data_IF_073062849586
#
_entry.id   IF_073062849586
#
_cell.length_a   1.000
_cell.length_b   1.000
_cell.length_c   1.000
_cell.angle_alpha   90.00
_cell.angle_beta   90.00
_cell.angle_gamma   90.00
#
_symmetry.space_group_name_H-M   'P 1'
#
loop_
_entity.id
_entity.type
_entity.pdbx_description
1 polymer ?
#
# COMPACT_ATOMS: atom_id res chain seq x y z
N UNK A 1 -12.95 5.10 23.10
CA UNK A 1 -13.06 6.59 22.68
C UNK A 1 -12.05 7.10 21.77
N UNK A 2 -12.01 6.73 20.66
CA UNK A 2 -11.17 7.24 19.62
C UNK A 2 -11.59 9.28 19.80
N UNK A 3 -10.49 10.12 20.85
CA UNK A 3 -10.35 11.47 20.46
C UNK A 3 -9.64 11.75 19.62
N UNK A 4 -10.40 11.90 18.73
CA UNK A 4 -10.19 12.61 17.24
C UNK A 4 -8.94 14.25 18.10
N UNK A 5 -7.46 13.51 17.87
CA UNK A 5 -6.73 14.83 18.14
C UNK A 5 -7.01 15.73 17.54
N UNK A 6 -7.40 17.00 18.40
CA UNK A 6 -6.94 18.20 17.37
C UNK A 6 -6.19 18.98 16.38
N UNK A 7 -4.55 18.49 16.95
CA UNK A 7 -3.67 18.13 16.09
C UNK A 7 -3.57 18.33 15.20
N UNK A 8 -4.45 16.82 15.07
CA UNK A 8 -4.21 16.41 13.23
C UNK A 8 -4.80 17.36 12.00
N UNK A 9 -5.78 17.80 12.88
CA UNK A 9 -6.78 18.85 11.73
C UNK A 9 -5.39 20.36 11.90
N UNK A 10 -4.67 20.52 12.56
CA UNK A 10 -4.15 22.19 12.86
C UNK A 10 -2.82 21.55 11.95
N UNK A 11 -2.55 20.62 11.56
CA UNK A 11 -1.16 20.01 11.36
C UNK A 11 -1.02 19.59 9.63
N UNK A 12 -2.78 19.51 9.51
CA UNK A 12 -3.07 18.89 7.78
C UNK A 12 -2.25 19.93 7.21
N UNK A 13 -1.78 19.38 5.94
CA UNK A 13 -1.22 19.92 4.77
C UNK A 13 -2.12 20.16 3.53
N UNK A 14 -2.37 21.61 3.53
CA UNK A 14 -3.80 20.88 2.49
C UNK A 14 -3.25 21.47 1.11
N UNK A 15 -2.00 21.43 1.09
CA UNK A 15 -1.07 21.86 -0.30
C UNK A 15 -1.65 20.58 -1.26
N UNK A 16 -0.96 19.17 -0.44
CA UNK A 16 -1.26 17.92 -1.02
C UNK A 16 -2.47 17.24 -1.79
N UNK A 17 -3.64 17.63 -0.71
CA UNK A 17 -4.69 17.60 -1.69
C UNK A 17 -5.50 18.23 -2.47
N UNK A 18 -5.04 19.76 -2.31
CA UNK A 18 -5.23 20.69 -3.59
C UNK A 18 -4.21 20.31 -4.77
N UNK A 19 -3.05 19.88 -5.07
CA UNK A 19 -2.49 19.28 -5.81
C UNK A 19 -3.36 18.25 -6.64
N UNK A 20 -3.74 17.05 -5.60
CA UNK A 20 -4.51 16.00 -6.09
C UNK A 20 -5.83 16.38 -7.19
N UNK A 21 -6.79 17.40 -6.46
CA UNK A 21 -7.86 17.62 -7.29
C UNK A 21 -7.54 18.07 -8.28
N UNK A 22 -7.07 18.65 -9.00
CA UNK A 22 -6.80 18.80 -10.75
C UNK A 22 -6.42 17.27 -11.33
N UNK A 23 -5.45 16.84 -10.78
CA UNK A 23 -5.20 15.38 -11.44
C UNK A 23 -6.76 14.36 -11.16
N UNK A 24 -7.32 14.50 -10.23
CA UNK A 24 -8.60 13.82 -10.55
C UNK A 24 -9.77 14.02 -11.60
N UNK A 25 -10.11 15.75 -11.52
CA UNK A 25 -10.99 16.41 -12.58
C UNK A 25 -10.29 15.63 -13.88
N UNK A 26 -9.40 15.97 -14.40
CA UNK A 26 -8.76 15.83 -15.41
C UNK A 26 -8.69 14.04 -16.05
N UNK A 27 -8.73 13.30 -14.79
CA UNK A 27 -8.57 11.96 -15.13
C UNK A 27 -10.54 11.74 -15.33
N UNK A 28 -11.21 12.05 -14.61
CA UNK A 28 -12.71 11.91 -14.73
C UNK A 28 -13.21 12.12 -16.09
N UNK A 29 -12.62 13.72 -16.39
CA UNK A 29 -13.08 14.18 -17.54
C UNK A 29 -12.76 12.91 -19.07
N UNK A 30 -11.35 13.21 -18.82
CA UNK A 30 -11.15 11.84 -19.73
C UNK A 30 -11.78 10.56 -20.14
N UNK A 31 -11.87 10.50 -18.85
CA UNK A 31 -12.73 8.41 -19.01
C UNK A 31 -14.16 8.96 -19.09
N UNK A 32 -14.79 9.77 -18.62
CA UNK A 32 -15.94 10.47 -19.00
C UNK A 32 -15.96 10.76 -20.59
N UNK A 33 -15.16 11.16 -21.27
CA UNK A 33 -15.22 11.02 -22.86
C UNK A 33 -15.47 9.69 -23.49
N UNK A 34 -14.30 8.67 -22.74
CA UNK A 34 -14.25 7.20 -23.45
C UNK A 34 -15.50 6.83 -23.06
N UNK A 35 -15.95 6.58 -22.26
CA UNK A 35 -17.41 5.65 -21.76
C UNK A 35 -17.65 5.80 -20.04
N UNK A 36 -19.12 6.72 -20.04
CA UNK A 36 -19.93 6.81 -18.94
C UNK A 36 -19.82 5.73 -18.02
N UNK A 37 -19.68 4.55 -18.33
CA UNK A 37 -19.82 3.35 -17.45
C UNK A 37 -18.53 3.50 -16.28
N UNK A 38 -17.10 3.29 -17.34
CA UNK A 38 -15.88 3.62 -16.83
C UNK A 38 -15.52 4.77 -15.81
N UNK A 39 -16.69 6.03 -16.32
CA UNK A 39 -16.32 7.20 -15.20
C UNK A 39 -17.76 7.08 -13.81
N UNK A 40 -18.55 6.24 -14.36
CA UNK A 40 -19.64 5.75 -13.08
C UNK A 40 -18.51 5.27 -11.68
N UNK A 41 -17.70 4.18 -12.75
CA UNK A 41 -16.99 2.99 -11.57
C UNK A 41 -15.74 4.27 -10.97
N UNK A 42 -15.08 4.53 -11.57
CA UNK A 42 -14.17 5.64 -11.30
C UNK A 42 -14.54 6.61 -9.86
N UNK A 43 -15.75 7.07 -10.45
CA UNK A 43 -16.46 8.15 -9.14
C UNK A 43 -16.65 6.99 -7.40
N UNK A 44 -17.25 5.88 -8.20
CA UNK A 44 -17.25 5.23 -6.93
C UNK A 44 -15.89 4.50 -6.32
N UNK A 45 -14.73 4.12 -6.91
CA UNK A 45 -13.36 3.92 -6.48
C UNK A 45 -12.88 5.39 -5.35
N UNK A 46 -13.34 6.36 -6.12
CA UNK A 46 -12.93 7.72 -5.72
C UNK A 46 -13.71 7.83 -3.90
N UNK A 47 -15.01 7.49 -4.18
CA UNK A 47 -15.85 7.57 -2.80
C UNK A 47 -14.82 6.76 -1.69
N UNK A 48 -15.22 5.81 -2.09
CA UNK A 48 -14.28 4.21 -1.11
C UNK A 48 -12.77 4.73 -0.57
N UNK A 49 -12.11 5.57 -1.61
CA UNK A 49 -10.34 5.79 -1.66
C UNK A 49 -10.70 6.83 -0.41
N UNK A 50 -11.12 8.08 -0.40
CA UNK A 50 -11.66 9.26 0.10
C UNK A 50 -11.71 8.41 1.23
N UNK A 51 -13.24 7.45 1.64
CA UNK A 51 -13.46 7.00 2.84
C UNK A 51 -12.00 6.02 3.70
N UNK A 52 -11.46 5.02 2.72
CA UNK A 52 -10.16 4.92 3.35
C UNK A 52 -9.14 6.00 3.56
N UNK A 53 -8.96 6.92 3.14
CA UNK A 53 -8.21 8.05 3.10
C UNK A 53 -8.88 8.84 4.74
N UNK A 54 -9.96 9.06 4.92
CA UNK A 54 -9.97 9.29 6.09
C UNK A 54 -9.82 8.49 7.14
N UNK A 55 -10.11 7.63 7.28
CA UNK A 55 -10.05 6.48 8.04
C UNK A 55 -8.82 6.26 8.75
N UNK A 56 -7.80 6.20 7.88
CA UNK A 56 -6.05 6.24 7.73
C UNK A 56 -5.65 7.38 8.35
N UNK A 57 -6.38 8.42 7.87
CA UNK A 57 -6.12 10.15 8.72
C UNK A 57 -6.48 10.07 10.68
N UNK A 58 -7.43 9.60 10.41
CA UNK A 58 -8.21 9.82 11.90
C UNK A 58 -7.35 8.60 12.81
N UNK A 59 -6.61 7.41 11.98
CA UNK A 59 -6.13 6.35 12.83
C UNK A 59 -5.00 6.91 13.67
N UNK A 60 -4.98 6.55 14.98
CA UNK A 60 -3.43 6.91 15.73
C UNK A 60 -2.53 5.69 15.45
N UNK A 61 -1.53 5.70 14.54
CA UNK A 61 -0.35 4.75 13.70
C UNK A 61 0.47 3.74 15.15
N UNK A 62 0.83 4.90 16.19
CA UNK A 62 1.44 4.79 17.19
C UNK A 62 0.37 3.70 17.87
N UNK A 63 -0.53 3.49 18.00
CA UNK A 63 -1.32 2.71 18.95
C UNK A 63 -1.79 1.24 18.31
N UNK A 64 -1.56 1.36 16.65
CA UNK A 64 -1.26 0.18 15.93
C UNK A 64 -0.46 -0.33 15.66
N UNK A 65 0.59 -0.04 16.47
CA UNK A 65 2.27 -0.51 15.86
C UNK A 65 2.15 -2.00 16.01
N UNK A 66 1.48 -2.60 16.70
CA UNK A 66 1.73 -3.81 17.39
C UNK A 66 0.94 -4.83 16.05
N UNK A 67 0.19 -4.16 14.99
CA UNK A 67 -0.49 -5.03 13.95
C UNK A 67 0.19 -4.80 13.26
N UNK A 68 1.24 -3.96 12.87
CA UNK A 68 2.31 -3.59 11.61
C UNK A 68 2.67 -5.35 11.59
N UNK A 69 3.04 -5.80 12.23
CA UNK A 69 3.91 -7.26 11.93
C UNK A 69 2.79 -8.67 11.15
N UNK A 70 1.57 -8.33 11.87
CA UNK A 70 0.62 -9.09 11.11
C UNK A 70 -0.08 -8.40 9.69
N UNK A 71 -0.07 -7.20 9.90
CA UNK A 71 -0.58 -6.51 8.37
C UNK A 71 0.84 -6.98 6.96
N UNK A 72 1.96 -6.98 7.24
CA UNK A 72 2.56 -7.43 6.33
C UNK A 72 2.91 -8.94 6.16
N UNK A 73 2.90 -9.76 7.15
CA UNK A 73 2.67 -11.11 7.27
C UNK A 73 1.30 -11.66 6.27
N UNK A 74 0.35 -10.92 6.30
CA UNK A 74 -0.82 -11.43 6.20
C UNK A 74 -0.59 -10.94 4.41
N UNK A 75 -0.04 -9.68 4.22
CA UNK A 75 0.00 -9.43 2.83
C UNK A 75 1.27 -10.57 2.15
N UNK A 76 2.03 -10.79 2.50
CA UNK A 76 3.23 -12.00 1.98
C UNK A 76 2.29 -13.07 1.55
N UNK A 77 1.02 -13.75 2.48
CA UNK A 77 0.22 -14.44 2.36
C UNK A 77 -0.31 -14.22 1.05
N UNK A 78 -1.06 -12.82 0.85
CA UNK A 78 -2.01 -12.69 -0.04
C UNK A 78 -1.43 -12.41 -1.54
N UNK A 79 -0.02 -11.85 -1.69
CA UNK A 79 1.53 -11.81 -2.35
C UNK A 79 1.25 -13.37 -3.58
N UNK A 80 1.74 -14.43 -2.10
CA UNK A 80 1.31 -16.04 -2.52
C UNK A 80 0.19 -16.65 -3.19
N UNK A 81 -1.07 -15.89 -2.74
CA UNK A 81 -2.37 -16.36 -3.24
C UNK A 81 -2.42 -15.90 -4.54
N UNK A 82 -1.88 -15.01 -4.90
CA UNK A 82 -1.84 -14.45 -6.39
C UNK A 82 -1.83 -15.45 -7.39
N UNK A 83 -0.27 -16.69 -7.25
CA UNK A 83 0.12 -17.65 -7.96
C UNK A 83 -1.18 -18.80 -7.73
N UNK A 84 -1.50 -18.65 -7.30
CA UNK A 84 -2.98 -20.06 -7.08
C UNK A 84 -4.21 -19.84 -7.50
N UNK A 85 -4.91 -18.10 -6.99
CA UNK A 85 -6.14 -18.09 -7.09
C UNK A 85 -6.08 -16.47 -7.97
N UNK A 86 -5.22 -15.70 -8.60
CA UNK A 86 -4.99 -14.61 -8.60
C UNK A 86 -5.53 -14.87 -10.44
N UNK A 87 -6.18 -13.58 -10.78
CA UNK A 87 -6.66 -13.63 -12.07
C UNK A 87 -5.45 -12.71 -12.55
N UNK A 88 -5.67 -13.42 -14.21
CA UNK A 88 -4.97 -12.42 -15.10
C UNK A 88 -5.43 -11.29 -15.97
N UNK A 89 -5.10 -10.41 -15.93
CA UNK A 89 -5.67 -9.00 -16.29
C UNK A 89 -4.29 -8.32 -17.20
N UNK A 90 -4.44 -8.17 -18.55
CA UNK A 90 -3.33 -7.11 -19.60
C UNK A 90 -1.94 -8.22 -19.36
N UNK A 91 -2.35 -9.67 -19.74
CA UNK A 91 -1.33 -10.53 -19.90
C UNK A 91 -0.31 -10.84 -18.35
N UNK A 92 -1.03 -10.55 -17.48
CA UNK A 92 -0.01 -10.43 -16.04
C UNK A 92 -1.11 -11.09 -15.14
N UNK A 93 -0.71 -11.71 -13.82
CA UNK A 93 -2.04 -12.42 -13.21
C UNK A 93 -0.93 -11.97 -11.93
N UNK A 94 -1.56 -11.12 -11.54
CA UNK A 94 -1.52 -9.59 -10.58
C UNK A 94 -2.62 -9.69 -9.43
N UNK A 95 -3.48 -10.23 -9.71
CA UNK A 95 -5.16 -9.39 -8.88
C UNK A 95 -6.07 -10.33 -8.69
N UNK A 96 -6.55 -10.27 -7.16
CA UNK A 96 -7.44 -11.45 -6.42
C UNK A 96 -8.95 -10.62 -6.67
N UNK A 97 -9.60 -11.42 -7.39
CA UNK A 97 -10.95 -11.06 -7.66
C UNK A 97 -11.97 -11.25 -6.66
N UNK A 98 -12.56 -10.63 -5.65
CA UNK A 98 -13.48 -10.59 -4.71
C UNK A 98 -14.99 -11.21 -5.07
N UNK A 99 -15.25 -12.44 -5.03
CA UNK A 99 -16.84 -12.82 -5.45
C UNK A 99 -17.58 -12.23 -4.62
N UNK A 100 -18.64 -11.97 -5.87
CA UNK A 100 -19.49 -11.50 -5.30
C UNK A 100 -19.52 -9.40 -5.65
N UNK A 101 -18.83 -9.17 -5.57
CA UNK A 101 -18.68 -7.43 -5.72
C UNK A 101 -18.20 -7.49 -6.57
N UNK A 102 -17.70 -8.07 -7.77
CA UNK A 102 -16.70 -7.24 -8.96
C UNK A 102 -15.37 -7.05 -8.72
N UNK A 103 -15.11 -6.56 -7.65
CA UNK A 103 -13.79 -6.11 -7.90
C UNK A 103 -12.70 -6.44 -7.31
N UNK A 104 -11.45 -6.27 -7.56
CA UNK A 104 -10.23 -6.60 -8.10
C UNK A 104 -9.38 -5.79 -7.23
N UNK A 105 -8.67 -6.83 -5.83
CA UNK A 105 -7.40 -6.45 -5.08
C UNK A 105 -6.10 -6.97 -5.62
N UNK A 106 -5.13 -5.90 -5.69
CA UNK A 106 -3.98 -6.37 -6.36
C UNK A 106 -2.94 -6.01 -5.01
N UNK A 107 -2.18 -7.24 -4.54
CA UNK A 107 -1.60 -7.62 -2.74
C UNK A 107 -0.51 -6.72 -3.26
N UNK A 108 0.04 -6.44 -3.99
CA UNK A 108 1.53 -5.45 -4.49
C UNK A 108 1.08 -3.93 -4.15
N UNK A 109 -0.25 -3.61 -4.14
CA UNK A 109 -0.68 -2.46 -3.85
C UNK A 109 0.15 -2.18 -2.43
N UNK A 110 -0.99 -2.95 -1.41
CA UNK A 110 -1.01 -3.15 0.02
C UNK A 110 0.05 -3.75 0.73
N UNK A 111 1.12 -4.23 -0.31
CA UNK A 111 2.10 -4.34 0.13
C UNK A 111 3.22 -2.94 0.18
N UNK A 112 2.71 -1.85 -0.30
CA UNK A 112 3.72 -1.07 -0.84
C UNK A 112 3.93 -0.20 0.61
N UNK A 113 2.59 -0.07 0.74
CA UNK A 113 2.84 0.76 2.51
C UNK A 113 2.92 -0.03 4.05
N UNK A 114 2.28 -1.26 3.84
CA UNK A 114 2.72 -2.58 4.90
C UNK A 114 4.22 -3.09 5.13
N UNK A 115 5.62 -2.60 3.70
CA UNK A 115 6.84 -2.78 3.65
C UNK A 115 7.54 -1.98 4.52
N UNK A 116 6.94 -0.37 4.18
CA UNK A 116 7.69 0.94 4.36
C UNK A 116 7.44 0.74 6.04
N UNK A 117 6.34 0.60 6.48
CA UNK A 117 5.84 0.34 8.19
C UNK A 117 6.26 -0.10 8.40
N UNK A 118 6.77 -1.69 8.19
CA UNK A 118 7.43 -2.91 8.67
C UNK A 118 8.92 -2.59 8.88
N UNK A 119 9.38 -2.12 7.94
CA UNK A 119 10.80 -1.26 8.42
C UNK A 119 11.01 -0.28 9.46
N UNK A 120 10.19 0.34 9.38
CA UNK A 120 10.44 1.67 9.89
C UNK A 120 9.97 0.72 11.42
N UNK A 121 8.94 -0.32 12.15
CA UNK A 121 8.90 -0.89 12.97
C UNK A 121 10.07 -1.61 13.63
N UNK A 122 11.08 -2.27 12.18
CA UNK A 122 11.73 -2.84 12.73
C UNK A 122 13.10 -2.27 13.51
N UNK A 123 13.39 -1.05 12.41
CA UNK A 123 14.27 -0.18 12.80
C UNK A 123 14.14 0.76 14.14
N UNK A 124 12.81 0.85 14.77
CA UNK A 124 12.66 1.27 16.06
C UNK A 124 12.98 0.11 17.10
N UNK A 125 12.51 -0.84 16.31
CA UNK A 125 12.58 -2.07 17.37
C UNK A 125 14.23 -2.38 17.76
N UNK A 126 14.67 -2.66 16.87
CA UNK A 126 16.40 -2.89 17.06
C UNK A 126 17.07 -1.51 16.00
N UNK A 127 17.02 -0.34 16.79
CA UNK A 127 18.12 0.62 16.09
C UNK A 127 19.96 0.00 16.07
N UNK A 128 20.08 0.77 14.98
CA UNK A 128 21.71 0.38 14.83
C UNK A 128 22.41 1.60 15.88
N UNK A 129 23.37 0.96 16.04
CA UNK A 129 24.44 1.12 17.22
C UNK A 129 25.33 2.30 16.38
N UNK A 130 26.39 3.24 16.96
CA UNK A 130 27.20 4.13 16.85
C UNK A 130 27.63 3.61 15.35
N UNK A 131 28.23 2.50 15.16
CA UNK A 131 28.72 1.79 13.85
C UNK A 131 28.33 1.39 12.87
N UNK A 132 26.88 1.78 12.93
CA UNK A 132 25.60 0.90 12.18
C UNK A 132 25.43 -0.42 12.71
N UNK A 133 24.37 -1.15 11.33
CA UNK A 133 24.26 -2.44 11.85
C UNK A 133 25.34 -3.36 11.39
N UNK A 134 25.37 -4.56 12.46
CA UNK A 134 25.83 -5.62 12.17
C UNK A 134 25.10 -6.69 11.12
N UNK A 135 26.41 -7.37 10.79
CA UNK A 135 25.80 -8.02 9.23
C UNK A 135 25.15 -9.12 9.49
N UNK A 136 24.67 -9.51 11.12
CA UNK A 136 23.16 -10.57 11.01
C UNK A 136 22.14 -9.88 11.07
N UNK A 137 22.40 -8.34 12.13
CA UNK A 137 20.91 -7.90 11.42
C UNK A 137 20.29 -6.99 10.28
N UNK A 138 21.56 -6.70 9.17
CA UNK A 138 21.81 -6.02 8.14
C UNK A 138 20.85 -7.44 7.20
N UNK A 139 21.75 -8.61 7.53
CA UNK A 139 20.86 -10.05 7.18
C UNK A 139 19.36 -10.05 7.36
N UNK A 140 19.11 -9.54 8.65
CA UNK A 140 17.53 -9.94 9.23
C UNK A 140 16.99 -9.01 8.08
N UNK A 141 17.45 -7.68 8.31
CA UNK A 141 16.57 -6.58 7.65
C UNK A 141 16.33 -6.78 5.71
N UNK A 142 17.30 -7.67 5.39
CA UNK A 142 17.33 -7.91 3.88
C UNK A 142 16.41 -8.78 3.61
N UNK A 143 15.90 -10.20 4.73
CA UNK A 143 15.31 -10.77 4.53
C UNK A 143 13.73 -10.43 3.79
N UNK A 144 13.79 -9.57 5.02
CA UNK A 144 12.12 -8.87 4.85
C UNK A 144 12.18 -7.62 3.55
N UNK A 145 12.99 -6.88 3.01
CA UNK A 145 12.99 -6.42 1.96
C UNK A 145 13.37 -7.50 0.53
N UNK A 146 14.22 -8.41 0.61
CA UNK A 146 13.98 -9.38 -0.62
C UNK A 146 12.63 -10.43 -0.32
N UNK A 147 12.17 -10.86 0.16
CA UNK A 147 10.72 -11.57 0.18
C UNK A 147 9.44 -10.94 -0.31
N UNK A 148 9.07 -9.55 -0.37
CA UNK A 148 8.03 -9.23 -1.06
C UNK A 148 8.78 -9.22 -2.26
N UNK A 149 10.05 -8.84 -2.73
CA UNK A 149 10.54 -8.41 -4.01
C UNK A 149 10.61 -9.32 -4.95
N UNK A 150 11.14 -10.49 -4.08
CA UNK A 150 11.19 -11.92 -4.90
C UNK A 150 9.54 -12.21 -5.61
N UNK A 151 8.59 -12.28 -4.72
CA UNK A 151 7.21 -12.69 -4.90
C UNK A 151 6.14 -11.71 -5.78
N UNK A 152 6.95 -10.11 -6.23
CA UNK A 152 6.39 -9.38 -6.78
C UNK A 152 6.87 -9.20 -8.13
N UNK A 153 8.08 -10.30 -8.13
CA UNK A 153 9.10 -10.04 -9.37
C UNK A 153 8.21 -11.21 -10.10
N UNK A 154 8.13 -12.26 -9.62
CA UNK A 154 6.77 -13.48 -10.05
C UNK A 154 6.27 -12.94 -10.73
N UNK A 155 5.09 -12.05 -10.30
CA UNK A 155 4.17 -11.54 -11.14
C UNK A 155 4.69 -10.73 -12.05
N UNK A 156 5.46 -10.41 -12.57
CA UNK A 156 6.21 -9.57 -13.88
C UNK A 156 5.54 -8.18 -13.07
N UNK A 157 5.95 -7.85 -12.51
CA UNK A 157 5.65 -6.12 -12.08
C UNK A 157 7.21 -6.12 -11.43
N UNK A 158 8.01 -5.34 -12.26
CA UNK A 158 9.19 -5.15 -12.23
C UNK A 158 9.27 -3.86 -11.28
N UNK A 159 8.39 -2.62 -12.18
CA UNK A 159 8.50 -1.72 -11.76
C UNK A 159 8.02 -1.57 -9.83
N UNK A 160 7.45 -2.34 -9.80
CA UNK A 160 6.92 -2.14 -8.18
C UNK A 160 7.75 -2.88 -7.38
N UNK A 161 8.42 -4.10 -7.80
CA UNK A 161 9.56 -4.85 -6.96
C UNK A 161 11.09 -4.10 -6.94
N UNK A 162 11.06 -3.53 -8.32
CA UNK A 162 12.56 -2.30 -8.02
C UNK A 162 12.15 -0.86 -6.92
N UNK A 163 10.59 -0.68 -7.09
CA UNK A 163 10.35 0.67 -6.44
C UNK A 163 10.45 -0.11 -4.93
N UNK A 164 10.70 -1.25 -4.25
CA UNK A 164 9.93 -1.99 -3.02
C UNK A 164 11.95 -1.84 -2.93
N UNK A 165 12.45 -2.75 -3.37
CA UNK A 165 14.62 -2.43 -3.30
C UNK A 165 15.11 -1.76 -3.41
N UNK A 166 14.91 -0.04 -4.05
CA UNK A 166 15.35 1.05 -3.61
C UNK A 166 14.89 1.90 -2.66
N UNK A 167 13.75 1.36 -2.00
CA UNK A 167 13.09 2.07 -0.98
C UNK A 167 13.14 1.35 0.29
N UNK A 168 14.01 0.47 0.38
CA UNK A 168 14.24 -1.02 1.34
C UNK A 168 15.88 -0.15 1.67
#
# INVERSE_FOLDING_TARGET
>A
MILLDKRILTHFDYVQPALILPIIFLSYSLINEASDMLSAKMVAYFIIGFGAFMLFFLLPIRKLEWLIPSIYWVNIILLLSVEFVGVSKLGAQRWIEIPFINFTIQPSEIMKPAFVLMLAYLIKKTPPDEEGYNLKQFLKLSIYILLPFIFILKEPDLGTALMLLITG
#
